data_IF_523054969063
#
_entry.id   IF_523054969063
#
_cell.length_a   1.000
_cell.length_b   1.000
_cell.length_c   1.000
_cell.angle_alpha   90.00
_cell.angle_beta   90.00
_cell.angle_gamma   90.00
#
_symmetry.space_group_name_H-M   'P 1'
#
loop_
_entity.id
_entity.type
_entity.pdbx_description
1 polymer ?
#
# COMPACT_ATOMS: atom_id res chain seq x y z
N UNK A 1 9.00 -12.65 -1.27
CA UNK A 1 8.18 -13.51 -2.36
C UNK A 1 7.11 -11.80 -3.05
N UNK A 2 7.10 -11.44 -4.03
CA UNK A 2 6.17 -10.88 -4.65
C UNK A 2 4.80 -10.63 -3.65
N UNK A 3 4.40 -9.51 -3.22
CA UNK A 3 2.81 -9.09 -2.45
C UNK A 3 2.07 -9.04 -3.66
N UNK A 4 0.57 -9.25 -3.57
CA UNK A 4 -0.24 -9.13 -5.10
C UNK A 4 -0.54 -7.85 -4.03
N UNK A 5 -1.31 -6.95 -5.24
CA UNK A 5 -1.64 -5.91 -5.11
C UNK A 5 -3.22 -5.46 -3.74
N UNK A 6 -3.48 -6.74 -3.88
CA UNK A 6 -4.94 -6.96 -3.60
C UNK A 6 -4.43 -7.59 -1.98
N UNK A 7 -3.33 -7.51 -1.27
CA UNK A 7 -2.86 -8.26 0.07
C UNK A 7 -2.05 -6.27 0.41
N UNK A 8 -0.97 -5.84 -0.09
CA UNK A 8 -0.49 -4.66 -0.03
C UNK A 8 -1.90 -3.53 0.26
N UNK A 9 -2.86 -3.31 -0.69
CA UNK A 9 -3.90 -3.09 -0.01
C UNK A 9 -4.51 -2.97 0.96
N UNK A 10 -4.67 -4.47 1.09
CA UNK A 10 -5.65 -5.19 2.54
C UNK A 10 -4.73 -4.36 4.27
N UNK A 11 -3.46 -4.80 3.71
CA UNK A 11 -2.21 -4.45 5.04
C UNK A 11 -2.28 -3.10 5.36
N UNK A 12 -2.67 -2.22 4.21
CA UNK A 12 -2.28 -0.89 4.12
C UNK A 12 -3.70 -0.42 4.89
N UNK A 13 -4.89 -0.70 4.81
CA UNK A 13 -6.19 -0.53 5.43
C UNK A 13 -6.00 -1.00 7.07
N UNK A 14 -5.40 -2.17 7.14
CA UNK A 14 -4.99 -2.63 8.96
C UNK A 14 -4.21 -1.48 9.31
N UNK A 15 -3.25 -0.98 9.15
CA UNK A 15 -2.26 -0.20 9.40
C UNK A 15 -3.40 1.28 9.62
N UNK A 16 -4.87 1.33 9.34
CA UNK A 16 -5.05 2.52 9.28
C UNK A 16 -4.88 3.79 8.35
N UNK A 17 -4.83 3.11 7.47
CA UNK A 17 -4.52 4.03 6.02
C UNK A 17 -6.26 3.66 5.24
N UNK A 18 -6.93 4.92 5.02
CA UNK A 18 -8.30 4.60 4.38
C UNK A 18 -8.22 4.88 2.71
N UNK A 19 -8.75 4.52 1.99
CA UNK A 19 -9.09 4.95 0.96
C UNK A 19 -9.64 6.32 -0.02
N UNK A 20 -8.67 7.14 -0.25
CA UNK A 20 -9.40 8.58 -0.27
C UNK A 20 -10.09 8.90 -1.60
N UNK A 21 -9.47 8.24 -2.62
CA UNK A 21 -9.63 8.41 -4.08
C UNK A 21 -9.15 7.63 -5.29
N UNK A 22 -9.72 7.01 -5.98
CA UNK A 22 -9.61 6.13 -6.72
C UNK A 22 -9.64 6.94 -8.66
N UNK A 23 -8.52 6.67 -9.44
CA UNK A 23 -8.62 6.87 -10.52
C UNK A 23 -7.53 5.87 -11.58
N UNK A 24 -8.94 5.64 -12.64
CA UNK A 24 -8.58 3.99 -12.91
C UNK A 24 -8.09 2.51 -12.27
N UNK A 25 -7.17 1.99 -12.40
CA UNK A 25 -6.81 1.09 -11.62
C UNK A 25 -6.15 1.56 -10.35
N UNK A 26 -5.52 2.68 -10.26
CA UNK A 26 -4.62 3.62 -9.35
C UNK A 26 -5.61 3.94 -7.88
N UNK A 27 -5.37 3.28 -6.24
CA UNK A 27 -5.69 4.22 -5.50
C UNK A 27 -5.17 4.90 -4.70
N UNK A 28 -5.21 5.81 -4.36
CA UNK A 28 -4.81 7.15 -3.47
C UNK A 28 -5.28 6.67 -1.83
N UNK A 29 -4.56 6.14 -1.47
CA UNK A 29 -4.39 5.90 0.15
C UNK A 29 -3.77 6.71 1.08
N UNK A 30 -5.01 6.86 2.26
CA UNK A 30 -4.28 7.96 3.46
C UNK A 30 -4.52 7.89 4.81
N UNK A 31 -3.52 8.45 5.57
CA UNK A 31 -4.14 7.81 6.84
C UNK A 31 -3.97 9.22 7.39
N UNK A 32 -4.76 9.81 8.69
CA UNK A 32 -5.09 10.72 9.52
C UNK A 32 -3.99 11.39 9.92
N UNK A 33 -2.84 10.79 10.22
CA UNK A 33 -1.50 11.48 10.54
C UNK A 33 -1.06 12.29 9.35
N UNK A 34 -1.66 12.26 8.15
CA UNK A 34 -0.65 12.79 6.66
C UNK A 34 -0.13 12.21 6.42
N UNK A 35 0.47 10.29 6.23
CA UNK A 35 0.76 9.88 5.40
C UNK A 35 0.11 9.63 4.19
N UNK A 36 0.88 9.75 2.84
CA UNK A 36 -0.08 8.94 1.98
C UNK A 36 0.53 8.02 1.55
N UNK A 37 -0.08 6.73 0.05
CA UNK A 37 0.68 5.96 -0.69
C UNK A 37 -0.33 5.96 -1.68
N UNK A 38 0.17 5.17 -2.94
CA UNK A 38 -0.57 4.57 -3.86
C UNK A 38 -0.57 3.09 -4.06
N UNK A 39 -1.68 2.74 -4.77
CA UNK A 39 -1.72 1.29 -5.38
C UNK A 39 -2.02 1.04 -6.42
N UNK A 40 -1.50 0.49 -7.52
CA UNK A 40 -2.15 0.03 -8.77
C UNK A 40 -2.67 -1.39 -8.87
N UNK A 41 -4.38 -1.61 -8.84
CA UNK A 41 -4.93 -2.33 -8.78
C UNK A 41 -4.79 -3.55 -9.93
N UNK A 42 -4.18 -2.98 -11.45
CA UNK A 42 -4.24 -3.70 -12.27
C UNK A 42 -3.25 -4.99 -12.38
N UNK A 43 -1.98 -4.70 -11.39
CA UNK A 43 -0.94 -5.79 -11.23
C UNK A 43 -1.37 -6.80 -10.16
N UNK A 44 -0.64 -8.12 -10.90
CA UNK A 44 -1.26 -9.20 -10.18
C UNK A 44 0.16 -9.17 -9.13
N UNK A 45 1.05 -8.79 -8.88
CA UNK A 45 1.91 -9.04 -7.82
C UNK A 45 2.69 -7.44 -8.04
N UNK A 46 2.83 -7.22 -6.79
CA UNK A 46 3.51 -5.08 -6.63
C UNK A 46 5.11 -5.94 -7.08
N UNK A 47 5.98 -4.48 -7.99
CA UNK A 47 7.32 -4.72 -7.97
C UNK A 47 7.95 -4.51 -7.05
N UNK A 48 8.63 -5.01 -6.65
CA UNK A 48 9.77 -4.71 -5.21
C UNK A 48 9.85 -3.40 -4.78
N UNK A 49 10.43 -2.98 -6.28
CA UNK A 49 10.67 -1.24 -5.92
C UNK A 49 9.27 -0.18 -6.19
N UNK A 50 8.36 -0.69 -6.38
CA UNK A 50 7.03 -0.09 -5.84
C UNK A 50 6.24 -0.36 -4.51
N UNK A 51 6.78 -1.71 -3.97
CA UNK A 51 6.14 -2.47 -2.68
C UNK A 51 7.39 -1.62 -1.93
N UNK A 52 8.93 -1.08 -2.03
CA UNK A 52 9.62 -0.63 -1.04
C UNK A 52 8.90 1.08 -1.07
N UNK A 53 8.70 1.75 -2.31
CA UNK A 53 8.47 3.33 -2.34
C UNK A 53 6.78 3.09 -1.10
N UNK A 54 6.15 2.15 -1.37
CA UNK A 54 4.82 2.18 -0.75
C UNK A 54 5.35 1.92 1.06
N UNK A 55 6.22 1.08 1.36
CA UNK A 55 6.74 1.29 2.94
C UNK A 55 7.41 2.53 3.03
N UNK A 56 8.18 2.82 2.52
CA UNK A 56 8.54 4.15 2.87
C UNK A 56 7.52 5.64 3.12
N UNK A 57 6.41 5.49 2.13
CA UNK A 57 5.49 6.21 2.07
C UNK A 57 4.61 6.26 3.07
N UNK A 58 4.68 5.01 3.69
CA UNK A 58 3.49 4.68 4.72
C UNK A 58 4.04 4.18 5.76
N UNK A 59 5.49 4.83 6.00
CA UNK A 59 6.66 4.75 7.41
C UNK A 59 6.56 3.43 7.89
N UNK A 60 6.60 2.59 7.04
CA UNK A 60 6.65 0.54 7.51
C UNK A 60 8.00 0.19 7.34
N UNK A 61 8.13 -0.65 8.10
CA UNK A 61 9.14 -1.61 7.61
C UNK A 61 8.49 -2.97 7.45
N UNK A 62 9.40 -3.77 6.78
CA UNK A 62 8.75 -5.05 5.92
C UNK A 62 8.61 -5.87 7.11
N UNK A 63 9.16 -5.70 8.21
CA UNK A 63 8.51 -6.54 9.67
C UNK A 63 7.08 -6.30 9.95
N UNK A 64 6.70 -4.79 10.12
CA UNK A 64 5.73 -4.19 9.92
C UNK A 64 4.46 -5.05 9.01
N UNK A 65 5.16 -4.81 7.99
CA UNK A 65 3.89 -5.02 6.97
C UNK A 65 3.50 -6.93 7.15
N UNK A 66 4.28 -7.41 7.65
CA UNK A 66 4.33 -9.13 7.71
C UNK A 66 3.91 -9.25 8.79
N UNK A 67 3.80 -8.54 9.68
CA UNK A 67 2.69 -8.39 10.74
C UNK A 67 1.44 -7.88 10.71
N UNK A 68 0.96 -7.01 9.92
CA UNK A 68 -0.12 -6.70 9.10
C UNK A 68 -1.21 -8.15 8.34
#
# INVERSE_FOLDING_TARGET
MPYSAKEVLRKLLRAGFTDKRQSGSHKVLRHSDGRQTYVSMHTKDVPDGTFRKILKQAKLTEEDFKQL
#
